data_IF_138506977249
#
_entry.id   IF_138506977249
#
_cell.length_a   1.000
_cell.length_b   1.000
_cell.length_c   1.000
_cell.angle_alpha   90.00
_cell.angle_beta   90.00
_cell.angle_gamma   90.00
#
_symmetry.space_group_name_H-M   'P 1'
#
loop_
_entity.id
_entity.type
_entity.pdbx_description
1 polymer ?
#
# COMPACT_ATOMS: atom_id res chain seq x y z
N UNK A 1 -18.30 8.10 3.54
CA UNK A 1 -17.71 6.86 3.08
C UNK A 1 -18.95 6.14 3.58
N UNK A 2 -19.77 5.63 2.41
CA UNK A 2 -20.99 4.46 2.99
C UNK A 2 -20.10 2.96 2.73
N UNK A 3 -19.98 2.40 3.86
CA UNK A 3 -19.39 0.92 4.27
C UNK A 3 -19.51 -0.05 3.33
N UNK A 4 -21.27 0.68 2.94
CA UNK A 4 -21.69 -1.04 1.88
C UNK A 4 -21.34 -1.50 0.39
N UNK A 5 -20.43 -0.25 0.27
CA UNK A 5 -19.90 -1.14 -1.17
C UNK A 5 -18.43 -1.86 -0.97
N UNK A 6 -17.43 -1.61 0.16
CA UNK A 6 -16.54 -2.35 0.61
C UNK A 6 -16.60 -3.85 0.76
N UNK A 7 -15.37 -4.38 0.06
CA UNK A 7 -15.62 -5.97 -0.20
C UNK A 7 -14.40 -6.18 0.14
N UNK A 8 -14.18 -7.69 0.98
CA UNK A 8 -12.73 -8.51 1.08
C UNK A 8 -12.27 -8.17 -0.69
N UNK A 9 -10.50 -8.17 -0.17
CA UNK A 9 -9.65 -7.65 -0.95
C UNK A 9 -9.53 -6.59 -2.04
N UNK A 10 -10.42 -5.60 -1.20
CA UNK A 10 -10.01 -4.29 -2.10
C UNK A 10 -9.17 -3.87 -1.02
N UNK A 11 -8.32 -2.55 -1.89
CA UNK A 11 -7.35 -1.91 -1.54
C UNK A 11 -8.25 -0.56 -1.00
N UNK A 12 -7.71 -0.28 0.63
CA UNK A 12 -7.92 1.38 0.80
C UNK A 12 -6.33 1.56 0.95
N UNK A 13 -6.46 2.93 -0.04
CA UNK A 13 -5.44 4.24 0.02
C UNK A 13 -5.83 5.12 1.20
N UNK A 14 -4.90 5.15 1.76
CA UNK A 14 -5.39 6.39 3.08
C UNK A 14 -3.99 7.23 3.38
N UNK A 15 -4.27 7.86 4.01
CA UNK A 15 -3.33 9.24 4.76
C UNK A 15 -2.79 9.04 6.63
N UNK A 16 -2.21 8.45 6.69
CA UNK A 16 -1.70 7.89 7.69
C UNK A 16 -0.96 9.19 8.71
N UNK A 17 -0.68 9.30 9.86
CA UNK A 17 0.34 10.36 10.52
C UNK A 17 1.20 9.76 11.11
N UNK A 18 2.17 10.93 11.31
CA UNK A 18 3.61 10.50 11.91
C UNK A 18 4.43 10.62 11.30
N UNK A 19 5.52 10.50 11.70
CA UNK A 19 6.98 11.19 10.74
C UNK A 19 7.28 10.03 9.77
N UNK A 20 7.45 8.89 9.59
CA UNK A 20 7.58 7.95 8.39
C UNK A 20 6.48 8.14 7.60
N UNK A 21 4.88 8.70 7.89
CA UNK A 21 4.38 8.81 7.05
C UNK A 21 4.54 10.19 6.26
N UNK A 22 5.13 11.22 7.09
CA UNK A 22 6.19 12.44 6.97
C UNK A 22 6.74 12.22 5.69
N UNK A 23 7.60 11.39 5.60
CA UNK A 23 8.29 11.31 4.86
C UNK A 23 8.32 10.49 3.55
N UNK A 24 7.36 9.62 3.88
CA UNK A 24 6.80 8.75 2.48
C UNK A 24 6.11 9.77 1.56
N UNK A 25 5.57 11.14 1.90
CA UNK A 25 4.73 12.08 1.64
C UNK A 25 5.71 12.84 0.95
N UNK A 26 6.91 13.37 1.71
CA UNK A 26 7.52 13.83 1.46
C UNK A 26 8.21 13.78 0.21
N UNK A 27 8.96 12.74 0.31
CA UNK A 27 9.88 11.58 -1.15
C UNK A 27 8.83 11.68 -2.13
N UNK A 28 7.32 11.37 -2.30
CA UNK A 28 6.56 11.29 -3.25
C UNK A 28 6.19 12.60 -4.27
N UNK A 29 6.81 14.09 -3.09
CA UNK A 29 6.61 15.21 -3.36
C UNK A 29 7.81 15.67 -4.27
N UNK A 30 8.68 15.38 -3.84
CA UNK A 30 9.65 15.01 -4.81
C UNK A 30 9.67 15.14 -5.85
N UNK A 31 8.99 14.05 -6.35
CA UNK A 31 9.25 13.07 -7.32
C UNK A 31 8.39 13.19 -8.39
N UNK A 32 7.38 14.34 -8.20
CA UNK A 32 5.94 15.15 -9.02
C UNK A 32 4.98 14.02 -8.86
N UNK A 33 5.17 13.29 -7.59
CA UNK A 33 4.03 12.06 -7.85
C UNK A 33 2.92 12.61 -6.50
N UNK A 34 1.41 12.01 -6.74
CA UNK A 34 0.76 12.68 -6.04
C UNK A 34 0.85 12.27 -4.20
N UNK A 35 1.08 13.41 -3.58
CA UNK A 35 1.80 12.85 -2.32
C UNK A 35 -0.03 13.02 -0.95
N UNK A 36 -1.18 12.66 -1.85
CA UNK A 36 -2.81 12.57 -0.91
C UNK A 36 -2.56 11.56 0.07
N UNK A 37 -1.80 10.27 -0.37
CA UNK A 37 -1.86 9.47 0.39
C UNK A 37 -0.23 8.72 0.61
N UNK A 38 -0.17 7.76 1.87
CA UNK A 38 1.30 7.69 2.00
C UNK A 38 0.87 5.78 2.45
N UNK A 39 -0.30 5.42 2.45
CA UNK A 39 -0.49 3.83 3.23
C UNK A 39 -1.56 3.31 2.42
N UNK A 40 -1.24 1.69 2.30
CA UNK A 40 -2.20 0.93 2.00
C UNK A 40 -2.59 0.08 2.67
N UNK A 41 -3.73 -0.43 2.79
CA UNK A 41 -4.19 -1.77 3.99
C UNK A 41 -4.90 -2.62 2.69
N UNK A 42 -5.10 -3.48 3.06
CA UNK A 42 -6.36 -4.96 1.85
C UNK A 42 -7.36 -5.41 3.30
N UNK A 43 -8.38 -4.75 2.47
CA UNK A 43 -9.77 -5.67 3.35
C UNK A 43 -9.81 -6.67 3.30
N UNK A 44 -9.75 -7.59 4.59
CA UNK A 44 -10.10 -8.95 4.36
C UNK A 44 -11.18 -9.44 4.49
N UNK A 45 -11.93 -8.85 5.38
CA UNK A 45 -13.59 -9.19 5.71
C UNK A 45 -14.31 -7.80 6.53
N UNK A 46 -15.43 -8.42 6.84
CA UNK A 46 -16.15 -7.29 7.50
C UNK A 46 -17.10 -8.19 8.53
N UNK A 47 -16.77 -8.02 9.39
CA UNK A 47 -17.46 -8.79 10.58
C UNK A 47 -18.92 -8.68 11.09
N UNK A 48 -19.49 -9.63 12.04
CA UNK A 48 -20.73 -9.44 12.16
C UNK A 48 -21.18 -8.04 12.49
N UNK A 49 -20.66 -7.41 13.57
CA UNK A 49 -20.72 -5.94 13.89
C UNK A 49 -20.79 -4.67 12.86
N UNK A 50 -20.07 -5.12 11.39
CA UNK A 50 -19.70 -4.65 10.77
C UNK A 50 -18.59 -3.72 10.95
N UNK A 51 -17.36 -4.18 11.45
CA UNK A 51 -16.15 -3.51 11.32
C UNK A 51 -15.61 -4.36 10.33
N UNK A 52 -14.77 -3.40 9.76
CA UNK A 52 -14.02 -4.15 8.50
C UNK A 52 -12.48 -3.83 9.23
N UNK A 53 -12.13 -5.26 9.00
CA UNK A 53 -10.61 -5.85 9.38
C UNK A 53 -9.72 -5.68 8.32
N UNK A 54 -8.90 -5.23 8.24
CA UNK A 54 -7.60 -4.86 7.11
C UNK A 54 -6.86 -5.57 7.49
N UNK A 55 -5.82 -6.13 6.77
CA UNK A 55 -4.45 -6.66 6.59
C UNK A 55 -3.12 -5.31 6.12
N UNK A 56 -2.24 -5.07 6.71
CA UNK A 56 -1.46 -4.32 6.39
C UNK A 56 0.13 -4.45 6.38
N UNK A 57 0.87 -3.57 6.00
CA UNK A 57 2.56 -3.97 6.43
C UNK A 57 2.41 -2.58 7.24
N UNK A 58 3.50 -2.29 8.35
CA UNK A 58 3.41 -1.93 9.04
C UNK A 58 5.01 -1.67 9.94
N UNK A 59 5.15 -0.41 10.76
CA UNK A 59 6.38 -0.41 11.36
C UNK A 59 6.39 -2.06 12.84
N UNK A 60 5.79 -2.78 12.37
CA UNK A 60 6.01 -3.72 13.70
C UNK A 60 5.59 -5.40 12.64
N UNK A 61 5.74 -5.39 11.66
CA UNK A 61 5.25 -6.16 10.31
C UNK A 61 4.17 -6.17 9.98
N UNK A 62 3.84 -7.32 8.95
CA UNK A 62 2.12 -7.30 8.20
C UNK A 62 1.87 -7.76 9.80
N UNK A 63 0.29 -7.46 9.34
CA UNK A 63 -0.54 -7.57 10.66
C UNK A 63 -2.27 -6.84 10.68
N UNK A 64 -3.18 -7.27 11.48
CA UNK A 64 -4.18 -6.86 11.75
C UNK A 64 -4.45 -5.54 12.10
N UNK A 65 -5.70 -4.69 11.27
CA UNK A 65 -5.92 -3.34 11.58
C UNK A 65 -7.18 -3.47 11.29
N UNK A 66 -7.72 -2.98 12.78
CA UNK A 66 -9.53 -2.14 12.28
C UNK A 66 -9.08 -0.97 11.73
N UNK A 67 -9.88 -1.47 10.30
CA UNK A 67 -10.44 0.10 9.39
C UNK A 67 -10.72 1.40 9.80
N UNK A 68 -11.40 1.28 11.26
CA UNK A 68 -12.39 2.87 11.40
C UNK A 68 -11.50 3.64 10.88
N UNK A 69 -10.24 4.20 11.20
CA UNK A 69 -9.42 5.60 11.45
C UNK A 69 -9.33 5.73 10.10
N UNK A 70 -9.19 4.58 9.23
CA UNK A 70 -9.04 5.10 7.86
C UNK A 70 -10.27 5.33 7.53
N UNK A 71 -11.33 4.92 7.40
CA UNK A 71 -12.49 4.89 6.88
C UNK A 71 -13.59 6.17 7.15
N UNK A 72 -13.15 6.55 8.57
CA UNK A 72 -13.42 7.90 9.03
C UNK A 72 -12.53 9.21 8.41
N UNK A 73 -11.14 8.82 7.81
CA UNK A 73 -10.92 9.73 7.24
C UNK A 73 -10.88 10.25 5.82
N UNK A 74 -11.23 11.71 5.32
CA UNK A 74 -11.45 12.33 4.03
C UNK A 74 -10.80 12.13 2.93
N UNK A 75 -9.52 11.55 3.24
CA UNK A 75 -8.33 10.85 2.30
C UNK A 75 -8.43 10.10 1.94
N UNK A 76 -9.47 8.64 2.52
CA UNK A 76 -9.40 7.53 2.39
C UNK A 76 -9.87 7.25 0.95
N UNK A 77 -9.06 6.58 -0.02
CA UNK A 77 -9.85 6.20 -1.27
C UNK A 77 -9.81 4.46 -1.23
N UNK A 78 -11.37 4.16 -1.99
CA UNK A 78 -11.27 2.34 -2.35
C UNK A 78 -10.97 2.01 -3.74
N UNK A 79 -10.59 1.48 -4.20
CA UNK A 79 -10.51 0.81 -5.71
C UNK A 79 -11.81 -0.33 -5.60
N UNK A 80 -13.72 -0.04 -6.23
CA UNK A 80 -14.14 -1.11 -6.15
C UNK A 80 -14.39 -1.60 -7.42
N UNK A 81 -12.99 -1.22 -8.38
CA UNK A 81 -12.90 -1.91 -9.86
C UNK A 81 -12.11 -3.23 -10.16
N UNK A 82 -11.90 -3.24 -8.76
CA UNK A 82 -10.29 -4.83 -9.00
C UNK A 82 -10.87 -5.09 -7.13
N UNK A 83 -10.74 -6.62 -6.96
CA UNK A 83 -10.78 -7.61 -7.87
C UNK A 83 -12.79 -7.63 -8.11
N UNK A 84 -12.56 -8.49 -9.08
CA UNK A 84 -13.84 -8.43 -10.34
C UNK A 84 -14.77 -9.56 -9.61
N UNK A 85 -14.03 -10.57 -9.05
CA UNK A 85 -14.49 -12.13 -9.24
C UNK A 85 -13.96 -12.78 -7.50
N UNK A 86 -14.87 -13.75 -7.09
CA UNK A 86 -14.78 -13.96 -5.44
C UNK A 86 -13.57 -14.78 -5.67
N UNK A 87 -12.89 -15.59 -6.74
CA UNK A 87 -11.77 -16.26 -7.09
C UNK A 87 -10.16 -15.57 -6.97
N UNK A 88 -10.79 -13.75 -7.34
CA UNK A 88 -9.98 -13.41 -7.15
C UNK A 88 -9.02 -12.29 -5.77
N UNK A 89 -10.85 -12.44 -5.30
CA UNK A 89 -10.89 -11.91 -4.08
C UNK A 89 -10.02 -13.21 -2.48
N UNK A 90 -10.22 -14.24 -3.23
CA UNK A 90 -10.10 -15.33 -2.13
C UNK A 90 -8.12 -15.37 -2.64
N UNK A 91 -7.66 -15.56 -3.45
CA UNK A 91 -6.32 -15.40 -3.82
C UNK A 91 -5.41 -14.29 -2.77
N UNK A 92 -6.44 -13.06 -2.88
CA UNK A 92 -5.36 -11.72 -2.11
C UNK A 92 -5.95 -12.18 -0.49
N UNK A 93 -6.83 -12.49 -0.39
CA UNK A 93 -7.16 -12.38 1.14
C UNK A 93 -6.52 -13.91 1.61
N UNK A 94 -6.08 -14.79 0.98
CA UNK A 94 -5.56 -15.76 1.48
C UNK A 94 -4.25 -15.47 1.64
N UNK A 95 -3.80 -14.85 0.52
CA UNK A 95 -2.24 -14.32 0.59
C UNK A 95 -2.07 -14.02 1.28
N UNK A 96 -3.00 -12.48 1.67
CA UNK A 96 -2.25 -11.95 2.73
C UNK A 96 -2.45 -12.53 3.99
N UNK A 97 -3.34 -13.17 4.49
CA UNK A 97 -2.99 -14.15 5.74
C UNK A 97 -2.02 -14.81 5.62
N UNK A 98 -1.48 -15.32 4.60
CA UNK A 98 -0.30 -15.96 4.20
C UNK A 98 1.09 -15.29 4.90
N UNK A 99 0.86 -13.86 4.86
CA UNK A 99 2.06 -12.86 4.96
C UNK A 99 1.92 -12.44 6.37
N UNK A 100 1.02 -12.51 7.12
CA UNK A 100 1.47 -12.58 8.66
C UNK A 100 2.40 -12.43 9.12
N UNK A 101 2.85 -11.55 10.28
CA UNK A 101 4.52 -11.59 10.90
C UNK A 101 5.21 -11.92 9.88
N UNK A 102 5.05 -11.22 8.40
CA UNK A 102 6.43 -10.47 7.73
C UNK A 102 7.04 -9.42 8.31
N UNK A 103 8.41 -9.58 8.66
CA UNK A 103 9.20 -7.74 9.19
C UNK A 103 8.97 -6.89 8.30
N UNK A 104 8.62 -5.52 8.30
CA UNK A 104 8.89 -4.41 7.70
C UNK A 104 9.43 -3.87 7.19
N UNK A 105 9.83 -3.36 6.01
CA UNK A 105 11.17 -3.52 5.38
C UNK A 105 11.62 -1.52 5.66
N UNK A 106 12.24 -1.47 6.50
CA UNK A 106 12.66 0.06 7.04
C UNK A 106 13.78 0.76 5.99
N UNK A 107 14.35 -0.35 5.37
CA UNK A 107 15.83 -0.44 4.51
C UNK A 107 14.92 0.52 3.38
N UNK A 108 14.05 -0.23 2.52
CA UNK A 108 13.12 0.15 1.66
C UNK A 108 13.07 1.81 1.89
N UNK A 109 12.12 2.05 3.23
CA UNK A 109 11.60 3.48 3.29
C UNK A 109 12.60 4.05 3.51
N UNK A 110 14.28 4.19 3.79
CA UNK A 110 15.11 4.89 4.15
C UNK A 110 15.23 5.18 2.68
N UNK A 111 15.39 4.34 2.06
CA UNK A 111 16.25 4.08 0.88
C UNK A 111 15.12 5.05 -0.07
N UNK A 112 14.05 5.40 -0.26
CA UNK A 112 13.27 5.64 -0.91
C UNK A 112 13.67 7.42 -0.51
N UNK A 113 13.27 7.87 0.70
CA UNK A 113 13.43 8.75 1.37
C UNK A 113 15.13 9.52 1.08
N UNK A 114 16.23 8.57 0.66
CA UNK A 114 17.80 9.40 0.71
C UNK A 114 17.71 9.53 -1.00
N UNK A 115 16.81 8.44 -1.59
CA UNK A 115 16.81 8.69 -3.28
C UNK A 115 16.29 9.67 -3.57
N UNK A 116 14.95 10.42 -2.70
CA UNK A 116 14.39 11.53 -3.51
C UNK A 116 15.70 12.90 -2.91
N UNK A 117 16.37 12.88 -2.66
CA UNK A 117 17.49 14.05 -2.01
C UNK A 117 18.58 13.67 -3.41
N UNK A 118 18.33 15.24 -4.14
CA UNK A 118 19.67 15.28 -5.23
C UNK A 118 20.94 15.52 -4.59
N UNK A 119 21.95 14.36 -4.84
CA UNK A 119 23.27 14.16 -4.42
C UNK A 119 23.53 13.25 -3.11
N UNK A 120 22.37 13.10 -2.10
CA UNK A 120 22.34 11.40 -1.01
C UNK A 120 22.19 10.14 -2.16
N UNK A 121 21.17 10.31 -3.23
CA UNK A 121 21.32 9.09 -4.07
C UNK A 121 22.51 8.51 -4.41
N UNK A 122 23.77 8.88 -4.77
CA UNK A 122 24.92 8.74 -5.17
C UNK A 122 25.34 7.68 -3.70
N UNK A 123 25.85 7.98 -2.92
CA UNK A 123 25.78 8.14 -1.46
C UNK A 123 25.18 6.94 -1.40
N UNK A 124 24.04 6.93 -1.32
CA UNK A 124 23.28 5.61 -0.31
C UNK A 124 22.99 4.41 -1.41
N UNK A 125 23.03 4.74 -2.89
CA UNK A 125 23.30 3.79 -4.01
C UNK A 125 24.64 2.79 -3.52
N UNK A 126 25.18 3.48 -3.53
CA UNK A 126 27.50 3.29 -3.40
C UNK A 126 27.16 1.98 -2.03
N UNK A 127 26.60 2.24 -1.02
CA UNK A 127 26.12 1.85 0.43
C UNK A 127 25.02 0.79 0.84
N UNK A 128 24.19 0.35 -0.05
CA UNK A 128 23.00 -0.43 0.12
C UNK A 128 22.32 -0.75 -1.21
N UNK A 129 23.03 -0.78 -2.27
CA UNK A 129 22.35 -0.75 -3.48
C UNK A 129 21.00 0.45 -3.98
N UNK A 130 20.73 -0.04 -5.29
CA UNK A 130 19.77 0.90 -6.03
C UNK A 130 18.31 0.37 -5.71
N UNK A 131 17.89 -0.62 -5.30
CA UNK A 131 17.17 -1.03 -4.43
C UNK A 131 16.80 -1.34 -2.91
N UNK A 132 17.47 -1.22 -1.93
CA UNK A 132 17.33 -0.98 -0.79
C UNK A 132 16.17 -1.65 0.47
N UNK A 133 15.88 -2.72 -0.51
CA UNK A 133 15.23 -3.88 0.02
C UNK A 133 15.36 -4.90 0.61
N UNK A 134 15.12 -5.26 1.57
CA UNK A 134 16.00 -6.71 2.61
C UNK A 134 14.84 -8.13 1.99
N UNK A 135 15.60 -9.04 1.53
CA UNK A 135 14.84 -10.20 1.00
C UNK A 135 13.72 -10.55 2.24
N UNK A 136 12.73 -11.00 2.05
CA UNK A 136 11.45 -11.53 2.96
C UNK A 136 10.97 -10.43 3.77
N UNK A 137 10.91 -8.59 3.53
CA UNK A 137 10.44 -7.75 4.43
C UNK A 137 9.69 -7.16 3.09
N UNK A 138 8.52 -6.25 3.61
CA UNK A 138 7.39 -6.19 3.04
C UNK A 138 7.36 -4.79 3.26
N UNK A 139 7.16 -3.31 2.41
CA UNK A 139 6.39 -2.33 2.71
C UNK A 139 4.87 -2.41 2.49
N UNK A 140 3.25 -1.52 3.08
CA UNK A 140 2.21 -1.75 2.67
C UNK A 140 2.01 -1.72 1.10
N UNK A 141 2.55 -0.78 0.41
CA UNK A 141 2.30 -0.78 -0.70
C UNK A 141 2.78 -2.03 -1.70
N UNK A 142 4.07 -2.27 -1.27
CA UNK A 142 4.72 -3.91 -1.95
C UNK A 142 3.80 -4.98 -1.98
N UNK A 143 3.36 -5.51 -0.51
CA UNK A 143 2.66 -6.25 0.03
C UNK A 143 1.32 -6.12 -1.28
N UNK A 144 0.99 -5.44 -1.01
CA UNK A 144 -0.31 -5.15 -1.55
C UNK A 144 -0.19 -5.55 -3.70
N UNK A 145 1.34 -4.71 -4.00
CA UNK A 145 1.72 -5.33 -5.28
C UNK A 145 2.08 -6.50 -5.61
N UNK A 146 2.51 -7.07 -4.32
CA UNK A 146 3.01 -9.13 -4.37
C UNK A 146 1.67 -9.81 -4.58
N UNK A 147 0.23 -9.30 -3.94
CA UNK A 147 -1.02 -9.54 -3.85
C UNK A 147 -1.78 -10.29 -4.81
N UNK A 148 -1.38 -8.96 -5.69
CA UNK A 148 -2.17 -8.46 -7.21
C UNK A 148 -1.90 -8.90 -8.25
N UNK A 149 -0.23 -9.40 -8.05
CA UNK A 149 0.35 -10.44 -9.17
C UNK A 149 1.38 -11.25 -8.71
N UNK A 150 1.69 -12.54 -8.97
CA UNK A 150 1.05 -12.79 -10.54
C UNK A 150 -0.07 -13.67 -10.23
N UNK A 151 -0.67 -14.16 -9.16
CA UNK A 151 -1.65 -15.25 -9.15
C UNK A 151 -2.94 -14.14 -9.31
N UNK A 152 -3.06 -13.35 -9.06
CA UNK A 152 -4.85 -12.40 -8.83
C UNK A 152 -4.40 -11.76 -10.74
N UNK A 153 -3.77 -11.87 -11.03
CA UNK A 153 -3.65 -11.19 -12.19
C UNK A 153 -4.46 -9.75 -12.38
N UNK A 154 -4.34 -9.14 -11.47
CA UNK A 154 -5.09 -8.12 -11.43
C UNK A 154 -3.98 -6.18 -11.26
N UNK A 155 -4.67 -5.11 -11.78
CA UNK A 155 -3.87 -4.19 -12.16
C UNK A 155 -2.69 -3.73 -11.07
N UNK A 156 -1.62 -3.56 -11.19
CA UNK A 156 -0.85 -3.15 -10.25
C UNK A 156 0.12 -2.33 -10.69
N UNK A 157 0.61 -0.93 -10.07
CA UNK A 157 1.41 -0.38 -10.58
C UNK A 157 2.85 -1.33 -11.51
N UNK A 158 3.81 -0.21 -12.12
CA UNK A 158 5.00 -1.35 -12.61
C UNK A 158 6.11 -1.10 -11.80
N UNK A 159 6.88 -2.42 -11.21
CA UNK A 159 7.83 -1.98 -10.46
C UNK A 159 8.01 -2.96 -9.76
N UNK A 160 8.70 -4.35 -9.31
CA UNK A 160 8.79 -5.17 -8.68
C UNK A 160 9.17 -4.97 -6.67
N UNK A 161 9.82 -3.77 -6.47
CA UNK A 161 10.21 -3.50 -5.44
C UNK A 161 10.09 -2.00 -5.01
N UNK A 162 9.78 -1.10 -5.57
CA UNK A 162 9.79 0.28 -5.65
C UNK A 162 8.03 0.79 -5.71
N UNK A 163 7.16 -0.24 -5.17
CA UNK A 163 6.19 0.50 -5.16
C UNK A 163 5.16 1.65 -4.20
N UNK A 164 5.33 2.86 -4.71
CA UNK A 164 4.39 3.23 -3.31
C UNK A 164 3.59 3.85 -3.24
N UNK A 165 2.95 4.04 -2.20
CA UNK A 165 1.32 4.50 -2.00
C UNK A 165 1.24 5.62 -3.18
N UNK A 166 1.63 6.36 -3.67
CA UNK A 166 1.41 7.40 -4.53
C UNK A 166 1.45 6.48 -5.89
N UNK A 167 2.17 5.58 -6.58
CA UNK A 167 1.87 4.94 -7.97
C UNK A 167 0.69 4.45 -7.99
N UNK A 168 -0.10 3.64 -6.38
CA UNK A 168 -1.57 2.89 -6.82
C UNK A 168 -2.26 4.00 -6.94
N UNK A 169 -2.40 5.66 -6.58
CA UNK A 169 -3.44 6.47 -6.45
C UNK A 169 -2.64 7.02 -8.32
N UNK A 170 -1.62 6.84 -8.58
CA UNK A 170 -1.44 7.15 -10.32
C UNK A 170 -1.95 6.13 -10.65
N UNK A 171 -2.19 5.04 -10.64
CA UNK A 171 -2.48 4.26 -11.36
C UNK A 171 -4.25 4.54 -11.35
N UNK A 172 -4.98 4.36 -10.58
CA UNK A 172 -6.32 4.88 -9.98
C UNK A 172 -6.85 6.05 -11.00
N UNK A 173 -5.67 7.09 -10.75
CA UNK A 173 -6.20 8.13 -11.69
C UNK A 173 -5.89 7.91 -13.44
N UNK A 174 -5.41 7.34 -13.74
CA UNK A 174 -5.00 7.03 -14.98
C UNK A 174 -5.98 6.54 -15.74
N UNK A 175 -6.58 5.14 -14.79
CA UNK A 175 -7.64 4.21 -15.19
C UNK A 175 -9.15 4.76 -14.65
N UNK A 176 -9.08 5.94 -14.24
CA UNK A 176 -10.55 6.60 -13.67
C UNK A 176 -11.09 5.68 -12.34
N UNK A 177 -10.54 5.19 -12.32
CA UNK A 177 -11.02 4.31 -10.87
C UNK A 177 -10.55 4.88 -9.44
N UNK A 178 -9.87 6.11 -9.05
CA UNK A 178 -9.83 6.74 -8.09
C UNK A 178 -11.51 7.43 -7.87
N UNK A 179 -12.34 7.15 -7.31
CA UNK A 179 -13.75 7.82 -6.86
C UNK A 179 -12.28 8.41 -5.36
N UNK A 180 -12.98 9.95 -5.45
CA UNK A 180 -12.71 10.60 -3.96
C UNK A 180 -13.75 10.52 -3.47
N UNK A 181 -13.91 10.38 -2.51
CA UNK A 181 -14.92 9.76 -1.44
C UNK A 181 -16.31 11.12 -1.13
#
# INVERSE_FOLDING_TARGET
MTTSNIKPADLLLTRSTGWASWMIRFGAALRDRPNLVNHVAIVHHIDKEGTVWCIEGRPGGVGWRDAKDYLSSPHTMCNYKQPKDEAQRKIVTDGAVAMLGTPYDWEAIASDAANSFPGLANIWNLKWGPQGTVPGHVVCSSLAAFLYDPKAKLARPEGDREVAPADWLALWIDRGWASRP
#
